data_IF_088103423470
#
_entry.id   IF_088103423470
#
_cell.length_a   1.000
_cell.length_b   1.000
_cell.length_c   1.000
_cell.angle_alpha   90.00
_cell.angle_beta   90.00
_cell.angle_gamma   90.00
#
_symmetry.space_group_name_H-M   'P 1'
#
loop_
_entity.id
_entity.type
_entity.pdbx_description
1 polymer ?
#
# COMPACT_ATOMS: atom_id res chain seq x y z
N UNK A 1 -5.25 3.91 -19.30
CA UNK A 1 -4.65 5.29 -17.89
C UNK A 1 -4.68 4.98 -17.21
N UNK A 2 -3.97 5.32 -16.19
CA UNK A 2 -3.45 5.19 -14.36
C UNK A 2 -3.98 6.63 -14.33
N UNK A 3 -4.96 6.35 -12.86
CA UNK A 3 -5.47 7.72 -12.51
C UNK A 3 -4.50 7.82 -10.62
N UNK A 4 -3.79 8.72 -10.77
CA UNK A 4 -2.86 8.53 -8.99
C UNK A 4 -3.80 9.63 -8.31
N UNK A 5 -4.25 9.25 -7.46
CA UNK A 5 -4.79 9.71 -6.36
C UNK A 5 -3.81 9.99 -5.20
N UNK A 6 -3.07 11.12 -4.90
CA UNK A 6 -2.45 11.48 -3.93
C UNK A 6 -2.50 12.38 -2.74
N UNK A 7 -2.47 11.33 -1.85
CA UNK A 7 -2.83 12.28 -0.20
C UNK A 7 -1.82 12.85 0.54
N UNK A 8 -2.08 14.28 0.50
CA UNK A 8 -1.12 15.17 0.19
C UNK A 8 -0.42 15.83 2.02
N UNK A 9 -2.07 14.99 2.33
CA UNK A 9 -2.02 14.92 4.05
C UNK A 9 -2.28 16.92 4.64
N UNK A 10 -1.74 17.06 5.62
CA UNK A 10 -1.15 18.46 5.98
C UNK A 10 -0.06 19.17 4.95
N UNK A 11 0.80 18.51 4.11
CA UNK A 11 1.49 19.33 2.75
C UNK A 11 0.93 20.36 1.73
N UNK A 12 0.60 21.26 2.32
CA UNK A 12 -0.26 22.33 1.44
C UNK A 12 0.72 22.77 0.16
N UNK A 13 1.83 22.67 0.56
CA UNK A 13 3.14 23.09 -0.76
C UNK A 13 2.65 22.20 -1.85
N UNK A 14 2.50 20.50 -1.27
CA UNK A 14 2.39 19.70 -1.97
C UNK A 14 0.67 19.53 -3.20
N UNK A 15 0.06 20.25 -2.07
CA UNK A 15 -1.08 19.84 -3.13
C UNK A 15 -1.50 20.91 -3.82
N UNK A 16 -0.79 22.02 -3.62
CA UNK A 16 -0.60 23.20 -4.45
C UNK A 16 -0.05 22.59 -5.58
N UNK A 17 1.23 21.93 -5.22
CA UNK A 17 2.13 21.54 -6.91
C UNK A 17 1.80 20.75 -7.56
N UNK A 18 0.73 19.77 -7.39
CA UNK A 18 -0.01 18.56 -7.73
C UNK A 18 -1.46 19.49 -8.69
N UNK A 19 -2.37 20.19 -7.88
CA UNK A 19 -3.23 21.00 -8.41
C UNK A 19 -3.03 21.36 -9.35
N UNK A 20 -1.65 22.49 -9.53
CA UNK A 20 -1.08 23.38 -10.92
C UNK A 20 -0.43 22.67 -11.57
N UNK A 21 -0.37 21.47 -11.33
CA UNK A 21 0.55 20.58 -12.54
C UNK A 21 0.07 20.59 -14.12
N UNK A 22 -1.31 20.21 -14.16
CA UNK A 22 -2.40 20.75 -15.16
C UNK A 22 -2.29 18.97 -15.68
N UNK A 23 -1.66 18.34 -14.82
CA UNK A 23 -1.89 16.57 -14.96
C UNK A 23 -3.37 15.97 -15.30
N UNK A 24 -3.95 15.54 -16.31
CA UNK A 24 -5.47 15.06 -15.95
C UNK A 24 -5.66 13.70 -14.93
N UNK A 25 -4.51 13.17 -15.15
CA UNK A 25 -4.37 11.49 -14.02
C UNK A 25 -4.11 12.19 -13.03
N UNK A 26 -3.46 13.34 -12.99
CA UNK A 26 -3.27 13.76 -10.87
C UNK A 26 -4.39 14.01 -10.54
N UNK A 27 -4.73 12.78 -9.36
CA UNK A 27 -6.06 14.12 -8.67
C UNK A 27 -5.41 14.16 -7.31
N UNK A 28 -4.85 15.41 -6.49
CA UNK A 28 -4.21 15.76 -5.10
C UNK A 28 -5.46 15.81 -3.93
N UNK A 29 -5.29 15.12 -2.82
CA UNK A 29 -5.70 14.83 -2.31
C UNK A 29 -5.82 15.68 -0.71
N UNK A 30 -6.61 16.07 -0.08
CA UNK A 30 -6.01 16.94 1.29
C UNK A 30 -6.44 15.73 2.34
N UNK A 31 -5.68 15.93 3.39
CA UNK A 31 -5.95 15.17 4.64
C UNK A 31 -6.86 14.92 4.86
N UNK A 32 -7.69 13.40 4.92
CA UNK A 32 -9.16 12.89 5.14
C UNK A 32 -8.99 12.66 6.70
N UNK A 33 -9.95 13.38 7.36
CA UNK A 33 -10.04 13.09 8.84
C UNK A 33 -10.94 11.70 9.08
N UNK A 34 -11.87 11.39 8.32
CA UNK A 34 -12.90 10.51 8.25
C UNK A 34 -12.39 9.30 7.60
N UNK A 35 -12.91 8.05 8.59
CA UNK A 35 -12.48 6.70 8.72
C UNK A 35 -12.97 6.41 7.07
N UNK A 36 -14.51 6.25 7.53
CA UNK A 36 -15.27 5.76 6.35
C UNK A 36 -14.78 6.27 5.13
N UNK A 37 -14.66 7.57 5.35
CA UNK A 37 -14.05 8.39 3.70
C UNK A 37 -12.69 7.67 3.17
N UNK A 38 -11.99 7.34 4.18
CA UNK A 38 -10.13 6.77 4.04
C UNK A 38 -10.63 5.53 3.62
N UNK A 39 -11.71 4.93 4.04
CA UNK A 39 -11.80 3.76 3.76
C UNK A 39 -12.62 3.25 2.55
N UNK A 40 -13.28 4.30 1.73
CA UNK A 40 -13.97 4.26 0.70
C UNK A 40 -13.03 4.63 -0.05
N UNK A 41 -11.91 5.41 -0.04
CA UNK A 41 -10.71 5.75 -0.88
C UNK A 41 -10.05 4.23 -1.30
N UNK A 42 -9.71 3.87 -0.13
CA UNK A 42 -9.43 2.70 -0.40
C UNK A 42 -9.66 1.36 -1.16
N UNK A 43 -11.32 1.26 -1.09
CA UNK A 43 -12.24 0.55 -1.90
C UNK A 43 -12.09 0.59 -3.74
N UNK A 44 -11.76 2.22 -4.13
CA UNK A 44 -11.85 2.23 -5.51
C UNK A 44 -10.57 2.37 -5.74
N UNK A 45 -9.50 2.00 -5.23
CA UNK A 45 -7.97 2.14 -5.86
C UNK A 45 -7.63 0.74 -5.99
N UNK A 46 -6.73 0.43 -7.07
CA UNK A 46 -6.57 -0.63 -7.52
C UNK A 46 -5.33 -1.12 -6.78
N UNK A 47 -4.21 -0.41 -6.68
CA UNK A 47 -2.99 -0.23 -5.76
C UNK A 47 -2.37 0.91 -5.79
N UNK A 48 -1.47 0.65 -4.49
CA UNK A 48 -1.42 1.63 -3.44
C UNK A 48 0.27 1.70 -3.60
N UNK A 49 0.73 3.14 -3.35
CA UNK A 49 2.46 3.32 -3.68
C UNK A 49 2.20 3.62 -2.29
N UNK A 50 3.60 3.21 -1.81
CA UNK A 50 3.79 3.65 -0.45
C UNK A 50 5.62 3.66 0.39
N UNK A 51 5.29 4.11 1.28
CA UNK A 51 6.42 4.17 2.66
C UNK A 51 6.08 2.07 3.15
N UNK A 52 6.93 1.62 3.94
CA UNK A 52 6.36 0.31 4.58
C UNK A 52 6.28 0.60 5.92
N UNK A 53 5.39 1.84 6.24
CA UNK A 53 4.93 1.94 7.75
C UNK A 53 3.53 1.49 8.10
N UNK A 54 4.14 0.97 8.93
CA UNK A 54 2.91 -0.23 9.85
C UNK A 54 1.23 0.02 9.30
N UNK A 55 0.45 1.12 9.67
CA UNK A 55 -0.48 1.39 9.52
C UNK A 55 -0.93 1.18 8.41
N UNK A 56 -0.48 2.02 7.29
CA UNK A 56 -1.15 1.90 5.41
C UNK A 56 -0.63 0.33 5.14
N UNK A 57 0.33 -0.25 5.34
CA UNK A 57 0.83 -1.63 5.25
C UNK A 57 -0.61 -2.65 5.84
N UNK A 58 -0.44 -2.25 6.67
CA UNK A 58 -2.16 -3.32 7.69
C UNK A 58 -3.75 -2.85 6.63
N UNK A 59 -3.82 -1.76 6.59
CA UNK A 59 -5.39 -1.54 5.97
C UNK A 59 -5.25 -2.22 4.28
N UNK A 60 -3.81 -1.85 3.67
CA UNK A 60 -3.65 -2.44 2.43
C UNK A 60 -4.02 -3.66 1.93
N UNK A 61 -2.86 -4.28 2.81
CA UNK A 61 -2.97 -5.93 3.39
C UNK A 61 -4.37 -6.79 3.62
N UNK A 62 -5.16 -5.63 4.46
CA UNK A 62 -6.72 -6.08 5.02
C UNK A 62 -7.71 -5.94 3.44
N UNK A 63 -7.57 -4.92 2.75
CA UNK A 63 -7.92 -4.70 1.58
C UNK A 63 -7.09 -5.18 0.43
N UNK A 64 -6.24 -6.70 0.53
CA UNK A 64 -5.77 -7.22 -0.16
C UNK A 64 -5.52 -6.55 -1.58
N UNK A 65 -4.72 -5.12 -1.41
CA UNK A 65 -4.44 -4.13 -2.34
C UNK A 65 -2.72 -4.82 -2.53
N UNK A 66 -2.45 -4.60 -3.93
CA UNK A 66 -1.02 -4.45 -4.27
C UNK A 66 -0.44 -3.24 -4.07
N UNK A 67 0.45 -3.45 -3.24
CA UNK A 67 1.46 -2.11 -2.46
C UNK A 67 2.86 -2.34 -3.29
N UNK A 68 3.11 -1.51 -4.14
CA UNK A 68 4.30 -0.33 -4.16
C UNK A 68 5.29 -0.09 -3.43
N UNK A 69 6.08 -0.12 -2.68
CA UNK A 69 7.39 0.87 -2.51
C UNK A 69 8.43 1.22 -2.34
N UNK A 70 8.20 2.94 -2.87
CA UNK A 70 8.96 3.44 -3.04
C UNK A 70 10.33 3.82 -2.26
N UNK A 71 10.44 3.76 -1.47
CA UNK A 71 11.17 3.96 0.02
C UNK A 71 10.70 3.46 1.45
N UNK A 72 12.14 3.27 2.11
CA UNK A 72 12.05 2.86 3.30
C UNK A 72 12.67 3.79 3.97
N UNK A 73 12.41 4.47 5.69
CA UNK A 73 13.10 4.91 6.46
C UNK A 73 14.27 4.66 7.23
N UNK A 74 14.98 4.83 7.50
CA UNK A 74 15.98 4.31 8.17
C UNK A 74 15.37 4.05 9.54
N UNK A 75 15.72 2.19 10.22
CA UNK A 75 15.13 1.80 11.73
C UNK A 75 14.00 0.67 10.67
N UNK A 76 12.71 0.78 11.59
CA UNK A 76 11.27 -0.21 11.62
C UNK A 76 11.43 -0.17 10.79
N UNK A 77 11.00 1.24 9.44
CA UNK A 77 10.25 0.96 7.65
C UNK A 77 11.32 -0.21 7.47
N UNK A 78 12.55 -0.02 7.35
CA UNK A 78 13.70 -0.75 6.69
C UNK A 78 13.19 -2.85 7.34
N UNK A 79 12.97 -2.84 8.30
CA UNK A 79 12.48 -3.88 8.87
C UNK A 79 11.58 -4.72 8.27
N UNK A 80 10.20 -3.63 8.71
CA UNK A 80 9.48 -3.69 7.50
C UNK A 80 9.48 -4.22 6.18
N UNK A 81 10.03 -3.35 5.79
CA UNK A 81 10.24 -3.95 3.86
C UNK A 81 11.13 -5.59 4.19
N UNK A 82 12.18 -5.41 5.03
CA UNK A 82 12.67 -6.52 5.08
C UNK A 82 11.74 -7.76 4.71
N UNK A 83 10.52 -7.86 5.94
CA UNK A 83 9.95 -8.95 6.07
C UNK A 83 8.61 -9.20 4.96
N UNK A 84 7.84 -7.97 4.43
CA UNK A 84 7.07 -8.01 3.86
C UNK A 84 7.33 -8.70 2.54
N UNK A 85 8.42 -8.25 1.63
CA UNK A 85 9.43 -8.52 0.70
C UNK A 85 9.99 -10.06 0.86
N UNK A 86 10.47 -10.62 2.24
CA UNK A 86 10.65 -12.16 2.17
C UNK A 86 8.84 -13.04 2.03
N UNK A 87 8.06 -12.29 2.61
CA UNK A 87 6.78 -12.89 2.31
C UNK A 87 5.71 -13.30 1.15
N UNK A 88 6.55 -12.01 0.06
CA UNK A 88 5.64 -11.85 -1.11
C UNK A 88 4.68 -10.53 -1.14
N UNK A 89 4.37 -9.82 -0.67
CA UNK A 89 3.20 -8.97 0.02
C UNK A 89 3.50 -7.78 -0.35
N UNK A 90 5.00 -7.34 -1.17
CA UNK A 90 5.12 -6.34 -1.81
C UNK A 90 6.06 -6.05 -2.55
N UNK A 91 5.69 -5.12 -3.74
CA UNK A 91 6.91 -4.96 -4.64
C UNK A 91 7.82 -3.70 -4.34
N UNK A 92 8.82 -3.95 -4.49
CA UNK A 92 10.11 -2.86 -3.86
C UNK A 92 10.79 -1.90 -5.60
N UNK A 93 10.29 -0.71 -5.50
CA UNK A 93 10.45 -0.18 -6.41
C UNK A 93 11.86 0.29 -7.19
N UNK A 94 13.00 -0.13 -6.24
CA UNK A 94 14.06 0.02 -6.37
C UNK A 94 14.63 0.56 -7.68
N UNK A 95 14.54 -0.04 -8.42
CA UNK A 95 14.83 0.39 -9.93
C UNK A 95 14.41 1.28 -10.54
N UNK A 96 13.45 1.69 -10.00
CA UNK A 96 12.33 2.73 -10.80
C UNK A 96 12.93 3.60 -11.34
N UNK A 97 13.75 4.62 -10.34
CA UNK A 97 14.40 5.73 -10.18
C UNK A 97 15.70 5.62 -11.34
N UNK A 98 16.04 4.49 -11.57
CA UNK A 98 17.51 3.72 -12.47
C UNK A 98 16.55 4.23 -13.94
N UNK A 99 15.71 3.70 -13.59
CA UNK A 99 15.38 3.74 -15.73
C UNK A 99 14.54 4.75 -15.82
N UNK A 100 14.91 4.87 -17.54
CA UNK A 100 14.16 6.04 -18.07
C UNK A 100 12.29 6.18 -18.42
N UNK A 101 12.05 4.73 -17.87
CA UNK A 101 10.59 5.03 -18.17
C UNK A 101 9.63 5.49 -17.12
N UNK A 102 8.55 6.24 -17.58
CA UNK A 102 7.65 6.68 -16.87
C UNK A 102 7.49 5.57 -15.55
N UNK A 103 6.53 6.23 -14.48
CA UNK A 103 6.07 5.64 -13.53
C UNK A 103 5.29 4.29 -13.55
N UNK A 104 3.95 5.42 -14.42
CA UNK A 104 2.58 4.39 -14.93
C UNK A 104 2.47 3.82 -16.11
N UNK A 105 3.61 3.87 -16.91
CA UNK A 105 4.48 3.10 -17.87
C UNK A 105 4.44 1.55 -16.90
N UNK A 106 5.11 1.80 -15.98
CA UNK A 106 6.63 0.92 -15.39
C UNK A 106 5.03 -0.11 -14.60
N UNK A 107 3.98 0.98 -13.81
CA UNK A 107 2.66 -0.05 -13.48
C UNK A 107 1.86 -0.43 -14.52
N UNK A 108 1.52 0.22 -15.35
CA UNK A 108 0.74 -0.40 -15.95
C UNK A 108 1.11 -1.62 -16.95
N UNK A 109 2.04 -1.88 -16.89
CA UNK A 109 2.93 -3.20 -17.58
C UNK A 109 2.66 -4.52 -16.24
N UNK A 110 3.13 -3.89 -15.40
CA UNK A 110 3.33 -4.41 -14.29
C UNK A 110 1.46 -5.23 -14.10
N UNK A 111 0.55 -4.45 -14.03
CA UNK A 111 -0.99 -5.08 -14.15
C UNK A 111 -1.32 -5.83 -15.64
N UNK A 112 -1.00 -5.17 -16.53
CA UNK A 112 -1.45 -5.83 -17.74
C UNK A 112 -0.71 -6.87 -18.56
N UNK A 113 0.52 -7.62 -18.00
CA UNK A 113 1.07 -8.19 -18.68
C UNK A 113 0.82 -9.53 -17.63
N UNK A 114 -0.07 -9.61 -16.50
CA UNK A 114 -0.39 -10.58 -15.31
C UNK A 114 1.02 -10.91 -15.15
N UNK A 115 1.94 -9.86 -15.08
CA UNK A 115 3.04 -10.77 -14.53
C UNK A 115 3.40 -11.52 -13.52
N UNK A 116 4.53 -12.48 -13.57
CA UNK A 116 4.44 -13.26 -12.64
C UNK A 116 4.25 -13.37 -11.30
N UNK A 117 4.92 -12.06 -10.67
CA UNK A 117 4.70 -11.31 -9.26
C UNK A 117 3.46 -11.22 -8.97
N UNK A 118 2.28 -11.05 -9.82
CA UNK A 118 0.80 -10.31 -9.73
C UNK A 118 0.32 -12.10 -9.06
N UNK A 119 0.38 -12.85 -10.06
CA UNK A 119 -0.01 -14.31 -9.96
C UNK A 119 0.63 -14.35 -8.07
N UNK A 120 2.22 -14.78 -8.06
CA UNK A 120 2.69 -15.04 -7.01
C UNK A 120 1.99 -14.08 -4.97
N UNK A 121 2.12 -12.94 -5.90
CA UNK A 121 1.63 -11.81 -4.95
C UNK A 121 -0.15 -11.76 -4.61
N UNK A 122 -0.87 -12.45 -5.49
CA UNK A 122 -2.23 -12.91 -4.77
C UNK A 122 -1.84 -14.21 -4.20
N UNK A 123 -1.80 -15.04 -4.61
CA UNK A 123 -0.95 -16.40 -3.62
C UNK A 123 -0.25 -16.18 -2.46
N UNK A 124 0.50 -14.73 -2.56
CA UNK A 124 1.22 -14.30 -1.18
C UNK A 124 -0.19 -13.75 -0.22
N UNK A 125 -0.69 -12.83 -0.42
CA UNK A 125 -1.52 -12.51 -0.08
C UNK A 125 -2.76 -13.31 0.73
N UNK A 126 -3.29 -14.00 -0.25
CA UNK A 126 -4.02 -15.49 0.34
C UNK A 126 -3.54 -16.36 1.46
N UNK A 127 -2.41 -16.69 1.48
CA UNK A 127 -1.66 -17.58 2.80
C UNK A 127 -1.26 -16.40 3.95
N UNK A 128 -1.40 -14.95 3.59
CA UNK A 128 -1.29 -14.24 4.87
C UNK A 128 -2.43 -14.29 5.18
N UNK A 129 -3.51 -13.93 4.70
CA UNK A 129 -5.14 -14.26 5.41
C UNK A 129 -5.77 -15.43 5.83
N UNK A 130 -4.97 -16.57 5.13
CA UNK A 130 -5.21 -17.54 6.11
C UNK A 130 -4.34 -17.82 7.81
N UNK A 131 -3.26 -17.11 7.73
CA UNK A 131 -2.40 -16.92 8.94
C UNK A 131 -3.20 -16.11 9.91
N UNK A 132 -4.05 -15.00 9.72
CA UNK A 132 -4.54 -14.58 10.43
C UNK A 132 -5.69 -14.95 11.84
N UNK A 133 -5.54 -15.29 13.04
CA UNK A 133 -6.60 -14.96 14.17
C UNK A 133 -7.35 -14.91 13.59
N UNK A 134 -8.67 -15.65 14.04
CA UNK A 134 -10.26 -15.34 13.74
C UNK A 134 -10.60 -14.75 15.16
N UNK A 135 -9.96 -14.93 16.20
CA UNK A 135 -9.81 -14.69 17.58
C UNK A 135 -9.58 -13.24 17.87
N UNK A 136 -10.70 -12.32 18.20
CA UNK A 136 -10.70 -10.65 18.36
C UNK A 136 -9.14 -10.37 19.47
N UNK A 137 -8.95 -9.29 19.44
CA UNK A 137 -7.76 -8.91 20.91
C UNK A 137 -8.49 -9.17 21.76
N UNK A 138 -9.73 -8.77 22.42
CA UNK A 138 -10.02 -8.94 23.45
C UNK A 138 -9.81 -9.78 23.93
N UNK A 139 -11.22 -10.96 23.06
CA UNK A 139 -11.22 -12.57 23.10
C UNK A 139 -9.74 -12.91 23.20
N UNK A 140 -9.20 -12.29 23.10
CA UNK A 140 -7.28 -13.61 23.11
C UNK A 140 -6.90 -13.15 24.40
N UNK A 141 -7.23 -11.92 24.94
CA UNK A 141 -6.67 -11.28 26.24
C UNK A 141 -7.46 -11.91 27.11
N UNK A 142 -8.48 -11.90 26.98
CA UNK A 142 -9.46 -12.60 27.93
C UNK A 142 -8.95 -14.71 27.85
N UNK A 143 -8.53 -15.04 27.14
CA UNK A 143 -8.29 -16.30 27.07
C UNK A 143 -6.95 -16.37 27.67
N UNK A 144 -6.26 -15.79 27.81
CA UNK A 144 -4.58 -15.32 28.38
C UNK A 144 -4.80 -15.17 29.78
N UNK A 145 -5.67 -14.74 29.74
CA UNK A 145 -6.07 -14.21 31.43
C UNK A 145 -6.44 -15.26 32.57
N UNK A 146 -7.92 -15.83 31.76
CA UNK A 146 -8.67 -16.60 32.74
C UNK A 146 -8.68 -17.97 32.15
N UNK A 147 -8.13 -18.67 30.75
CA UNK A 147 -8.15 -19.99 30.74
C UNK A 147 -6.80 -20.43 31.18
N UNK A 148 -6.18 -19.96 32.23
CA UNK A 148 -4.93 -20.96 32.86
C UNK A 148 -4.99 -22.29 33.69
#
# INVERSE_FOLDING_TARGET
MIDFFVLCGKNEQLYGKLKNSGRANIVPLRYIKCKDEMNKLYDQIDGIITKPGGVTISESLYKRKPIFIYHALPGQEVINLHQLKKLGLVYELNYWKRQTQPMDEFIYALYRNKSQWMEDHHQSISLYHQQLSTIGPVDFIEKVIFEK
#
